data_IF_311143367763
#
_entry.id   IF_311143367763
#
_cell.length_a   1.000
_cell.length_b   1.000
_cell.length_c   1.000
_cell.angle_alpha   90.00
_cell.angle_beta   90.00
_cell.angle_gamma   90.00
#
_symmetry.space_group_name_H-M   'P 1'
#
loop_
_entity.id
_entity.type
_entity.pdbx_description
1 polymer ?
#
# COMPACT_ATOMS: atom_id res chain seq x y z
N UNK A 1 -7.48 -8.59 27.73
CA UNK A 1 -8.14 -8.32 26.42
C UNK A 1 -8.85 -9.23 25.58
N UNK A 2 -10.31 -8.91 26.43
CA UNK A 2 -10.82 -10.31 25.90
C UNK A 2 -12.19 -10.30 24.62
N UNK A 3 -11.70 -8.90 24.37
CA UNK A 3 -12.74 -8.66 23.21
C UNK A 3 -11.86 -7.82 21.67
N UNK A 4 -11.11 -7.29 22.28
CA UNK A 4 -10.28 -6.28 21.41
C UNK A 4 -10.20 -6.72 19.84
N UNK A 5 -10.57 -6.48 18.93
CA UNK A 5 -11.06 -6.39 17.05
C UNK A 5 -10.07 -5.80 16.64
N UNK A 6 -9.39 -4.89 16.95
CA UNK A 6 -8.53 -3.82 16.55
C UNK A 6 -7.25 -2.93 16.43
N UNK A 7 -6.19 -3.02 16.63
CA UNK A 7 -4.99 -2.78 17.54
C UNK A 7 -4.43 -1.93 16.11
N UNK A 8 -4.70 -0.49 16.78
CA UNK A 8 -3.75 0.65 16.06
C UNK A 8 -3.22 1.64 17.11
N UNK A 9 -1.94 1.61 16.51
CA UNK A 9 -1.01 2.53 16.91
C UNK A 9 0.25 3.90 15.79
N UNK A 10 -0.33 4.63 16.53
CA UNK A 10 0.75 5.77 15.33
C UNK A 10 2.05 6.09 16.11
N UNK A 11 3.01 6.18 15.69
CA UNK A 11 4.07 7.34 15.88
C UNK A 11 4.50 6.43 17.64
N UNK A 12 4.53 5.12 17.99
CA UNK A 12 5.14 4.83 18.84
C UNK A 12 6.33 3.81 18.77
N UNK A 13 7.17 4.63 19.15
CA UNK A 13 9.09 4.23 18.96
C UNK A 13 8.88 2.99 19.66
N UNK A 14 8.56 2.41 20.91
CA UNK A 14 8.35 1.90 21.97
C UNK A 14 8.10 0.70 21.71
N UNK A 15 6.97 0.67 20.67
CA UNK A 15 6.89 -0.57 19.85
C UNK A 15 7.90 -1.53 19.36
N UNK A 16 8.64 -1.14 18.81
CA UNK A 16 10.24 -2.01 18.58
C UNK A 16 10.70 -2.94 19.93
N UNK A 17 10.90 -3.70 19.14
CA UNK A 17 10.62 -5.12 19.87
C UNK A 17 9.85 -5.92 21.03
N UNK A 18 8.68 -5.07 21.23
CA UNK A 18 7.76 -5.57 21.72
C UNK A 18 5.99 -5.86 21.31
N UNK A 19 5.98 -5.67 20.15
CA UNK A 19 5.04 -6.15 19.74
C UNK A 19 4.44 -7.49 19.93
N UNK A 20 5.06 -8.60 20.20
CA UNK A 20 4.68 -9.78 20.80
C UNK A 20 4.68 -9.81 22.38
N UNK A 21 4.54 -8.75 22.93
CA UNK A 21 4.30 -8.66 24.80
C UNK A 21 2.73 -8.04 24.15
N UNK A 22 2.58 -7.00 23.17
CA UNK A 22 1.54 -6.18 23.07
C UNK A 22 0.26 -7.53 23.16
N UNK A 23 0.89 -8.49 21.60
CA UNK A 23 -0.18 -9.39 21.17
C UNK A 23 -0.09 -10.80 21.80
N UNK A 24 0.48 -10.93 22.25
CA UNK A 24 0.38 -12.20 22.93
C UNK A 24 -1.30 -12.69 24.03
N UNK A 25 -1.49 -11.62 24.30
CA UNK A 25 -2.50 -11.68 25.13
C UNK A 25 -3.71 -11.35 24.47
N UNK A 26 -3.71 -10.86 23.21
CA UNK A 26 -4.98 -11.31 22.68
C UNK A 26 -5.73 -12.36 22.33
N UNK A 27 -6.68 -12.73 22.99
CA UNK A 27 -8.07 -13.99 23.01
C UNK A 27 -8.73 -13.96 21.88
N UNK A 28 -9.29 -13.35 21.23
CA UNK A 28 -9.95 -13.23 19.99
C UNK A 28 -8.99 -13.24 18.76
N UNK A 29 -9.38 -13.14 17.88
CA UNK A 29 -8.48 -12.64 16.25
C UNK A 29 -9.35 -11.03 15.67
N UNK A 30 -8.23 -10.00 15.64
CA UNK A 30 -8.13 -8.89 15.19
C UNK A 30 -8.91 -9.08 13.86
N UNK A 31 -9.26 -7.95 13.59
CA UNK A 31 -9.99 -7.60 12.09
C UNK A 31 -9.49 -6.07 11.70
N UNK A 32 -8.88 -4.94 12.37
CA UNK A 32 -8.01 -4.08 11.75
C UNK A 32 -6.75 -4.21 12.89
N UNK A 33 -5.72 -3.97 11.85
CA UNK A 33 -4.23 -3.92 12.15
C UNK A 33 -3.58 -3.09 11.28
N UNK A 34 -3.51 -1.45 12.21
CA UNK A 34 -2.78 0.02 11.96
C UNK A 34 -1.56 -0.10 13.10
N UNK A 35 -0.26 -0.48 11.86
CA UNK A 35 0.78 0.07 12.75
C UNK A 35 1.47 1.55 11.63
N UNK A 36 1.32 2.66 12.73
CA UNK A 36 1.54 3.47 11.37
C UNK A 36 2.95 4.49 12.09
N UNK A 37 4.21 5.01 11.69
CA UNK A 37 4.80 5.31 12.24
C UNK A 37 5.68 4.87 13.42
N UNK A 38 5.79 3.79 13.09
CA UNK A 38 6.30 3.02 14.13
C UNK A 38 7.35 1.52 13.61
N UNK A 39 8.55 1.71 13.53
CA UNK A 39 9.75 1.23 13.18
C UNK A 39 9.85 -0.46 14.27
N UNK A 40 9.66 -1.66 13.16
CA UNK A 40 9.43 -2.77 14.19
C UNK A 40 10.79 -3.32 14.05
N UNK A 41 10.66 -4.39 14.48
CA UNK A 41 12.08 -4.92 13.81
C UNK A 41 11.82 -6.42 13.62
N UNK A 42 12.45 -7.09 13.20
CA UNK A 42 12.29 -8.35 12.48
C UNK A 42 11.80 -9.26 13.46
N UNK A 43 11.86 -9.33 14.67
CA UNK A 43 11.02 -10.27 15.86
C UNK A 43 10.20 -9.71 15.62
N UNK A 44 9.52 -8.62 15.71
CA UNK A 44 8.04 -8.04 15.52
C UNK A 44 7.34 -8.59 14.10
N UNK A 45 8.01 -8.46 13.28
CA UNK A 45 7.91 -8.87 11.79
C UNK A 45 7.46 -10.32 11.60
N UNK A 46 8.39 -11.17 12.40
CA UNK A 46 8.51 -12.59 12.46
C UNK A 46 7.32 -13.30 13.37
N UNK A 47 6.90 -12.24 14.37
CA UNK A 47 5.85 -12.23 15.22
C UNK A 47 4.88 -12.73 14.57
N UNK A 48 4.33 -11.16 13.81
CA UNK A 48 3.44 -10.77 12.97
C UNK A 48 2.97 -11.35 12.42
N UNK A 49 3.88 -11.89 11.45
CA UNK A 49 3.26 -13.22 9.96
C UNK A 49 2.90 -14.34 10.70
N UNK A 50 3.01 -14.75 11.77
CA UNK A 50 2.58 -16.18 12.36
C UNK A 50 1.53 -16.03 13.06
N UNK A 51 1.43 -14.61 13.84
CA UNK A 51 0.38 -14.97 15.42
C UNK A 51 -1.42 -15.23 14.61
N UNK A 52 -1.45 -16.50 15.29
CA UNK A 52 -3.01 -16.51 14.85
C UNK A 52 -3.94 -15.73 15.11
N UNK A 53 -3.72 -14.94 15.70
CA UNK A 53 -4.67 -13.42 15.69
C UNK A 53 -5.17 -12.83 14.66
N UNK A 54 -3.91 -12.66 14.08
CA UNK A 54 -3.92 -11.81 12.60
C UNK A 54 -4.83 -12.86 11.58
N UNK A 55 -4.71 -14.09 11.72
CA UNK A 55 -5.24 -14.45 10.23
C UNK A 55 -7.05 -14.20 9.38
N UNK A 56 -7.58 -13.28 10.62
CA UNK A 56 -8.88 -13.07 10.55
C UNK A 56 -8.88 -11.36 10.08
N UNK A 57 -7.56 -10.72 9.68
CA UNK A 57 -7.65 -9.29 9.49
C UNK A 57 -8.48 -9.04 8.22
N UNK A 58 -9.45 -8.07 7.96
CA UNK A 58 -10.58 -7.45 7.40
C UNK A 58 -9.66 -6.07 6.90
N UNK A 59 -8.71 -5.70 7.77
CA UNK A 59 -7.82 -4.30 7.03
C UNK A 59 -6.56 -4.21 7.93
N UNK A 60 -5.71 -4.18 6.90
CA UNK A 60 -3.89 -4.24 7.31
C UNK A 60 -3.64 -2.56 6.52
N UNK A 61 -3.17 -1.99 7.67
CA UNK A 61 -2.45 -0.60 7.59
C UNK A 61 -0.98 -0.51 8.06
N UNK A 62 -0.15 -0.46 7.35
CA UNK A 62 1.62 -0.49 7.80
C UNK A 62 2.10 0.84 6.79
N UNK A 63 3.38 1.36 7.73
CA UNK A 63 4.27 2.52 6.81
C UNK A 63 5.32 2.12 7.48
N UNK A 64 5.50 0.96 7.58
CA UNK A 64 7.07 0.19 7.61
C UNK A 64 6.97 -1.34 6.56
N UNK A 65 8.13 -1.93 6.32
CA UNK A 65 8.15 -2.33 5.53
C UNK A 65 9.10 -3.97 5.72
N UNK A 66 8.52 -5.21 5.98
CA UNK A 66 9.15 -6.65 5.81
C UNK A 66 9.24 -7.57 4.50
N UNK A 67 9.28 -7.72 3.46
CA UNK A 67 8.78 -8.30 2.41
C UNK A 67 8.12 -9.92 2.67
N UNK A 68 9.13 -10.73 3.35
CA UNK A 68 8.56 -12.13 3.71
C UNK A 68 7.80 -12.49 4.83
N UNK A 69 8.13 -11.61 6.02
CA UNK A 69 6.82 -11.85 6.70
C UNK A 69 5.46 -10.97 6.47
N UNK A 70 5.61 -10.02 4.97
CA UNK A 70 4.09 -9.93 4.66
C UNK A 70 3.54 -10.68 4.15
N UNK A 71 4.21 -10.97 2.95
CA UNK A 71 4.08 -11.84 1.93
C UNK A 71 2.79 -13.60 3.07
N UNK A 72 3.70 -13.68 3.62
CA UNK A 72 3.17 -14.69 4.77
C UNK A 72 1.80 -14.18 5.70
N UNK A 73 1.79 -13.26 5.51
CA UNK A 73 0.67 -12.68 6.28
C UNK A 73 -0.40 -12.05 5.40
N UNK A 74 -0.30 -12.08 4.18
CA UNK A 74 -0.81 -12.01 2.97
C UNK A 74 -1.71 -12.95 2.71
N UNK A 75 -1.02 -14.05 2.70
CA UNK A 75 -1.52 -15.73 2.14
C UNK A 75 -2.03 -16.16 3.44
N UNK A 76 -1.73 -15.58 4.75
CA UNK A 76 -2.97 -16.39 5.74
C UNK A 76 -4.01 -15.42 5.89
N UNK A 77 -4.38 -14.54 5.30
CA UNK A 77 -5.33 -13.64 5.05
C UNK A 77 -6.03 -13.86 3.80
N UNK A 78 -5.77 -14.11 3.05
CA UNK A 78 -6.08 -14.12 0.92
C UNK A 78 -7.74 -14.60 1.46
N UNK A 79 -8.51 -15.31 2.43
CA UNK A 79 -10.12 -15.67 2.17
C UNK A 79 -10.52 -13.95 3.61
N UNK A 80 -10.54 -12.87 3.73
CA UNK A 80 -10.77 -12.21 5.04
C UNK A 80 -10.20 -10.40 4.81
N UNK A 81 -9.36 -10.32 3.63
CA UNK A 81 -8.58 -9.17 3.62
C UNK A 81 -9.18 -8.39 2.66
N UNK A 82 -9.81 -7.01 2.94
CA UNK A 82 -10.39 -5.85 2.43
C UNK A 82 -9.71 -4.87 2.29
N UNK A 83 -8.86 -4.21 2.94
CA UNK A 83 -8.54 -3.53 3.09
C UNK A 83 -6.64 -3.62 3.17
N UNK A 84 -6.17 -3.03 1.83
CA UNK A 84 -4.51 -3.17 2.61
C UNK A 84 -4.16 -1.50 1.94
N UNK A 85 -3.21 -1.67 3.08
CA UNK A 85 -2.35 0.02 3.02
C UNK A 85 -1.08 -0.04 2.81
N UNK A 86 -0.38 0.70 1.59
CA UNK A 86 1.08 0.52 2.43
C UNK A 86 1.28 1.66 1.98
N UNK A 87 1.20 2.30 2.39
CA UNK A 87 1.26 3.97 2.20
C UNK A 87 2.78 4.08 2.86
N UNK A 88 3.91 4.73 2.03
CA UNK A 88 5.17 5.51 2.08
C UNK A 88 5.58 4.85 2.60
N UNK A 89 5.89 2.66 2.22
CA UNK A 89 6.22 1.72 3.01
C UNK A 89 7.61 2.04 2.29
N UNK A 90 7.88 2.73 1.26
CA UNK A 90 9.41 2.74 0.72
C UNK A 90 9.68 1.29 -0.14
N UNK A 91 8.67 0.97 -0.36
CA UNK A 91 8.75 -0.14 -1.38
C UNK A 91 9.63 -0.64 -2.21
N UNK A 92 10.47 -1.28 -2.83
CA UNK A 92 11.39 -1.40 -4.03
C UNK A 92 10.57 -2.17 -4.90
N UNK A 93 11.09 -2.19 -6.21
CA UNK A 93 10.64 -2.47 -7.16
C UNK A 93 10.33 -4.42 -7.13
N UNK A 94 11.61 -4.72 -6.22
CA UNK A 94 11.81 -6.33 -6.78
C UNK A 94 11.44 -7.07 -5.11
N UNK A 95 10.85 -5.81 -4.50
CA UNK A 95 9.50 -6.06 -3.15
C UNK A 95 8.74 -6.44 -3.08
N UNK A 96 7.93 -5.59 -4.23
CA UNK A 96 6.68 -5.46 -4.74
C UNK A 96 6.40 -7.13 -5.34
N UNK A 97 6.93 -7.45 -6.26
CA UNK A 97 7.19 -8.56 -6.70
C UNK A 97 6.98 -10.02 -6.26
N UNK A 98 7.98 -10.02 -5.15
CA UNK A 98 7.45 -10.59 -4.49
C UNK A 98 6.16 -11.22 -3.49
N UNK A 99 5.81 -9.85 -3.24
CA UNK A 99 4.21 -9.68 -2.91
C UNK A 99 3.18 -10.11 -3.80
N UNK A 100 3.27 -9.92 -5.00
CA UNK A 100 1.86 -10.10 -5.99
C UNK A 100 1.92 -11.56 -6.30
N UNK A 101 2.19 -12.51 -5.86
CA UNK A 101 1.41 -14.35 -6.11
C UNK A 101 0.42 -13.88 -4.77
N UNK A 102 1.26 -13.72 -3.35
CA UNK A 102 -0.16 -13.42 -2.09
C UNK A 102 -1.16 -12.74 -2.77
N UNK A 103 -1.07 -11.59 -2.93
CA UNK A 103 -1.59 -10.15 -3.46
C UNK A 103 -3.12 -10.48 -4.68
N UNK A 104 -2.68 -11.27 -5.60
CA UNK A 104 -3.80 -11.95 -6.84
C UNK A 104 -4.29 -12.97 -5.76
N UNK A 105 -4.23 -13.39 -4.80
CA UNK A 105 -4.96 -13.98 -4.44
C UNK A 105 -6.39 -13.35 -3.38
N UNK A 106 -6.01 -12.37 -2.69
CA UNK A 106 -7.00 -11.57 -2.36
C UNK A 106 -8.19 -11.21 -2.62
N UNK A 107 -8.97 -12.37 -3.03
CA UNK A 107 -10.17 -12.16 -3.68
C UNK A 107 -11.32 -11.19 -3.34
N UNK A 108 -11.32 -10.81 -1.89
CA UNK A 108 -12.51 -9.71 -0.88
C UNK A 108 -11.54 -8.63 -1.12
N UNK A 109 -10.18 -8.31 -1.34
CA UNK A 109 -9.75 -7.13 -1.64
C UNK A 109 -10.90 -5.98 -1.89
N UNK A 110 -10.89 -4.45 -1.32
CA UNK A 110 -11.78 -3.64 -1.93
C UNK A 110 -11.17 -2.30 -2.07
N UNK A 111 -10.34 -2.07 -0.96
CA UNK A 111 -9.41 -0.81 -1.58
C UNK A 111 -7.54 -1.77 -1.06
N UNK A 112 -7.01 -0.43 -2.06
CA UNK A 112 -5.76 -1.11 -2.61
C UNK A 112 -5.48 -0.51 -2.31
N UNK A 113 -3.62 0.38 -1.43
CA UNK A 113 -3.10 1.40 -1.49
C UNK A 113 -1.66 1.34 -1.61
N UNK A 114 -1.03 1.43 -2.07
CA UNK A 114 0.70 1.96 -2.28
C UNK A 114 1.47 3.16 -2.74
N UNK A 115 0.23 4.57 -2.70
CA UNK A 115 0.69 5.45 -3.07
C UNK A 115 1.80 6.07 -2.33
N UNK A 116 2.63 7.01 -2.21
CA UNK A 116 3.91 7.47 -1.69
C UNK A 116 5.41 6.61 -1.79
N UNK A 117 5.13 5.46 -2.44
CA UNK A 117 6.23 4.74 -2.77
C UNK A 117 6.49 5.39 -3.67
N UNK A 118 7.75 4.84 -4.53
CA UNK A 118 8.41 4.92 -5.84
C UNK A 118 8.43 3.87 -6.31
N UNK A 119 7.82 3.41 -7.14
CA UNK A 119 7.81 2.29 -8.15
C UNK A 119 7.95 2.49 -9.31
N UNK A 120 8.76 1.92 -10.13
CA UNK A 120 8.91 2.32 -11.70
C UNK A 120 7.84 1.66 -12.90
N UNK A 121 7.54 2.27 -13.87
CA UNK A 121 6.16 1.95 -14.36
C UNK A 121 6.15 0.40 -14.85
N UNK A 122 7.29 -0.46 -14.96
CA UNK A 122 7.04 -1.60 -15.46
C UNK A 122 6.64 -2.32 -13.93
N UNK A 123 6.86 -2.54 -12.93
CA UNK A 123 6.84 -2.98 -11.78
C UNK A 123 5.01 -2.76 -10.87
N UNK A 124 4.70 -1.27 -11.81
CA UNK A 124 3.23 -1.20 -11.62
C UNK A 124 2.60 -1.56 -12.78
N UNK A 125 2.80 -1.90 -13.67
CA UNK A 125 2.59 -2.57 -14.94
C UNK A 125 1.78 -4.68 -14.46
N UNK A 126 2.56 -4.78 -13.66
CA UNK A 126 2.80 -5.98 -13.03
C UNK A 126 2.08 -6.39 -12.04
N UNK A 127 1.87 -5.27 -11.29
CA UNK A 127 1.31 -4.82 -10.14
C UNK A 127 -0.29 -4.95 -10.49
N UNK A 128 -0.62 -4.07 -11.76
CA UNK A 128 -2.07 -4.14 -11.92
C UNK A 128 -2.49 -5.57 -12.54
N UNK A 129 -1.28 -5.55 -13.38
CA UNK A 129 -1.91 -7.39 -14.63
C UNK A 129 -1.95 -8.07 -13.29
N UNK A 130 -1.58 -8.50 -11.92
CA UNK A 130 -1.72 -9.44 -10.89
C UNK A 130 -3.32 -9.07 -9.79
N UNK A 131 -3.36 -8.31 -9.98
CA UNK A 131 -4.43 -7.29 -9.19
C UNK A 131 -6.06 -7.25 -10.07
N UNK A 132 -5.90 -7.49 -11.67
CA UNK A 132 -6.67 -6.93 -12.70
C UNK A 132 -7.82 -7.79 -12.94
N UNK A 133 -7.97 -9.09 -12.24
CA UNK A 133 -9.07 -9.68 -11.85
C UNK A 133 -9.84 -9.93 -10.25
N UNK A 134 -9.24 -9.34 -9.82
CA UNK A 134 -9.83 -8.92 -8.22
C UNK A 134 -10.85 -7.80 -8.71
N UNK A 135 -12.36 -8.83 -8.76
CA UNK A 135 -13.45 -8.11 -9.05
C UNK A 135 -14.39 -7.00 -8.13
N UNK A 136 -14.06 -7.35 -7.08
CA UNK A 136 -14.10 -6.29 -5.06
C UNK A 136 -13.46 -5.15 -5.32
N UNK A 137 -12.40 -5.13 -6.17
CA UNK A 137 -11.90 -3.70 -5.68
C UNK A 137 -12.47 -2.42 -5.98
N UNK A 138 -12.44 -1.65 -5.63
CA UNK A 138 -13.74 -0.20 -5.72
C UNK A 138 -12.35 0.82 -5.52
N UNK A 139 -11.36 0.84 -4.48
CA UNK A 139 -10.89 2.16 -4.36
C UNK A 139 -8.95 1.57 -4.47
N UNK A 140 -8.33 2.26 -5.46
CA UNK A 140 -7.16 1.95 -5.64
C UNK A 140 -6.29 2.90 -6.01
N UNK A 141 -5.25 3.05 -4.86
CA UNK A 141 -4.52 4.44 -4.85
C UNK A 141 -3.08 3.68 -4.91
N UNK A 142 -2.38 4.19 -6.52
CA UNK A 142 -1.33 3.53 -6.37
C UNK A 142 0.13 5.31 -6.47
N UNK A 143 1.08 4.61 -6.67
CA UNK A 143 1.97 6.27 -6.94
C UNK A 143 1.73 6.31 -8.46
N UNK A 144 1.96 7.43 -8.46
CA UNK A 144 2.47 8.39 -10.08
C UNK A 144 3.98 7.20 -10.64
N UNK A 145 4.07 6.82 -11.96
CA UNK A 145 5.36 5.87 -12.19
C UNK A 145 6.47 7.17 -12.02
N UNK A 146 7.27 6.58 -11.86
CA UNK A 146 8.49 6.83 -10.98
C UNK A 146 9.08 7.67 -12.59
N UNK A 147 9.63 7.24 -13.66
CA UNK A 147 9.22 8.11 -14.79
C UNK A 147 8.90 9.08 -15.26
N UNK A 148 7.24 9.30 -14.61
CA UNK A 148 7.16 10.53 -14.20
C UNK A 148 7.80 11.80 -14.05
N UNK A 149 8.87 11.57 -13.07
CA UNK A 149 9.71 12.24 -12.40
C UNK A 149 11.13 12.68 -13.28
N UNK A 150 11.61 13.86 -13.24
CA UNK A 150 13.14 14.10 -13.53
C UNK A 150 13.91 13.37 -12.36
N UNK A 151 15.43 13.38 -12.30
CA UNK A 151 16.39 13.31 -12.02
C UNK A 151 16.71 14.45 -10.68
N UNK A 152 16.11 15.47 -10.48
CA UNK A 152 16.05 16.05 -9.83
C UNK A 152 14.09 16.17 -8.65
N UNK A 153 13.78 14.86 -9.08
CA UNK A 153 12.64 14.60 -8.38
C UNK A 153 11.22 15.29 -8.68
N UNK A 154 11.41 16.66 -9.73
CA UNK A 154 10.32 17.27 -10.15
C UNK A 154 9.00 16.48 -10.97
N UNK A 155 8.22 16.48 -11.11
CA UNK A 155 7.03 16.36 -12.14
C UNK A 155 7.37 16.71 -13.19
N UNK A 156 6.61 16.24 -14.20
CA UNK A 156 6.49 16.09 -15.64
C UNK A 156 5.37 15.96 -15.88
N UNK A 157 3.81 16.69 -15.76
CA UNK A 157 2.61 15.97 -15.93
C UNK A 157 1.84 15.69 -17.07
N UNK A 158 2.66 16.22 -18.14
CA UNK A 158 2.09 15.34 -19.75
C UNK A 158 2.71 14.21 -19.38
N UNK A 159 4.27 13.90 -19.53
CA UNK A 159 4.29 12.65 -19.30
C UNK A 159 3.88 11.76 -18.16
N UNK A 160 3.44 12.01 -16.97
CA UNK A 160 2.64 11.38 -15.73
C UNK A 160 1.19 11.29 -16.20
N UNK A 161 0.41 12.21 -16.87
CA UNK A 161 -0.48 11.64 -17.70
C UNK A 161 -0.58 10.75 -18.77
N UNK A 162 0.75 10.64 -19.57
CA UNK A 162 0.23 9.67 -20.51
C UNK A 162 0.48 8.25 -19.61
N UNK A 163 1.67 8.08 -19.24
CA UNK A 163 2.24 6.77 -18.24
C UNK A 163 0.97 6.13 -17.36
N UNK A 164 -0.13 7.24 -16.71
CA UNK A 164 -0.97 6.90 -15.95
C UNK A 164 -2.35 6.16 -16.99
N UNK A 165 -2.47 7.15 -18.20
CA UNK A 165 -3.52 6.45 -19.07
C UNK A 165 -3.30 4.97 -19.66
N UNK A 166 -1.63 4.70 -20.07
CA UNK A 166 -1.19 3.47 -20.45
C UNK A 166 -1.61 2.45 -19.32
N UNK A 167 -1.38 2.62 -17.60
CA UNK A 167 -1.40 1.80 -16.88
C UNK A 167 -3.30 1.80 -16.72
N UNK A 168 -3.88 2.74 -16.76
CA UNK A 168 -5.64 2.65 -16.95
C UNK A 168 -6.13 1.79 -17.96
N UNK A 169 -5.43 1.50 -18.86
CA UNK A 169 -6.32 0.77 -20.02
C UNK A 169 -5.85 -0.25 -20.01
N UNK A 170 -4.84 -0.93 -18.88
CA UNK A 170 -4.51 -2.40 -18.34
C UNK A 170 -5.56 -2.64 -17.95
N UNK A 171 -5.75 -1.72 -16.97
CA UNK A 171 -7.15 -2.35 -16.08
C UNK A 171 -8.52 -2.60 -16.76
N UNK A 172 -8.91 -1.45 -17.27
CA UNK A 172 -9.65 -1.51 -18.30
C UNK A 172 -10.29 -2.47 -19.12
N UNK A 173 -9.39 -3.35 -19.87
CA UNK A 173 -9.05 -4.18 -20.26
C UNK A 173 -9.73 -5.66 -19.80
N UNK A 174 -9.66 -5.85 -18.36
CA UNK A 174 -10.38 -6.56 -17.52
C UNK A 174 -11.35 -6.35 -16.64
N UNK A 175 -11.67 -5.24 -16.53
CA UNK A 175 -12.67 -4.63 -15.60
C UNK A 175 -12.96 -2.68 -15.48
N UNK A 176 -14.08 -2.62 -15.22
CA UNK A 176 -14.28 -1.26 -15.06
C UNK A 176 -14.15 -0.75 -13.46
N UNK A 177 -12.64 0.13 -13.45
CA UNK A 177 -12.43 0.33 -11.84
C UNK A 177 -13.66 1.36 -11.34
N UNK A 178 -13.96 1.53 -9.98
CA UNK A 178 -14.59 2.31 -9.74
C UNK A 178 -13.65 3.66 -9.27
N UNK A 179 -13.05 3.58 -8.55
CA UNK A 179 -11.92 4.97 -7.91
C UNK A 179 -10.45 3.74 -8.44
N UNK A 180 -9.58 4.73 -9.36
CA UNK A 180 -8.24 4.42 -9.75
C UNK A 180 -7.76 5.70 -9.55
N UNK A 181 -6.85 5.78 -8.75
CA UNK A 181 -6.18 7.15 -8.81
C UNK A 181 -4.31 6.95 -8.66
N UNK A 182 -3.49 7.75 -9.49
CA UNK A 182 -2.75 7.60 -9.49
C UNK A 182 -1.80 9.01 -8.71
N UNK A 183 -1.59 8.86 -7.54
CA UNK A 183 -1.18 9.94 -6.67
C UNK A 183 0.65 10.44 -6.84
N UNK A 184 0.71 11.85 -7.23
CA UNK A 184 2.37 12.21 -6.91
C UNK A 184 2.32 11.85 -5.31
N UNK A 185 3.85 12.34 -5.22
CA UNK A 185 4.62 12.71 -3.85
C UNK A 185 3.66 14.38 -3.84
N UNK A 186 3.92 14.90 -2.59
CA UNK A 186 3.19 16.11 -2.60
C UNK A 186 4.08 16.95 -2.44
N UNK A 187 3.94 18.34 -3.09
CA UNK A 187 4.90 19.25 -3.28
C UNK A 187 5.47 19.87 -1.67
N UNK A 188 6.87 19.67 -1.67
CA UNK A 188 7.21 19.95 -0.30
C UNK A 188 7.34 21.41 0.38
N UNK A 189 6.55 22.34 -0.99
CA UNK A 189 6.39 23.27 -0.48
C UNK A 189 5.08 23.89 -0.34
N UNK A 190 4.14 23.42 -0.82
CA UNK A 190 2.25 23.64 0.05
C UNK A 190 1.77 22.33 0.17
N UNK A 191 2.37 21.62 -0.10
CA UNK A 191 1.67 20.43 -0.14
C UNK A 191 0.57 19.83 -1.06
N UNK A 192 0.28 20.51 -2.09
CA UNK A 192 -0.50 19.78 -3.28
C UNK A 192 0.12 18.92 -3.98
N UNK A 193 -0.59 17.82 -4.51
CA UNK A 193 -0.20 16.72 -5.54
C UNK A 193 -1.12 16.57 -6.17
N UNK A 194 -0.51 15.70 -7.81
CA UNK A 194 -1.35 15.64 -8.78
C UNK A 194 -2.15 14.17 -8.55
N UNK A 195 -3.35 14.40 -8.70
CA UNK A 195 -3.87 13.26 -9.32
C UNK A 195 -4.46 12.88 -10.46
N UNK A 196 -4.33 11.71 -11.18
CA UNK A 196 -4.61 11.67 -12.29
C UNK A 196 -5.82 10.69 -12.30
N UNK A 197 -6.99 11.13 -13.19
CA UNK A 197 -7.91 10.90 -12.80
C UNK A 197 -8.89 11.92 -12.09
N UNK A 198 -8.31 13.00 -11.39
CA UNK A 198 -9.20 13.63 -10.52
C UNK A 198 -9.45 15.22 -11.05
N UNK A 199 -8.22 15.98 -11.91
CA UNK A 199 -8.10 16.72 -12.78
C UNK A 199 -7.78 17.99 -11.76
N UNK A 200 -7.55 17.89 -10.30
CA UNK A 200 -7.28 18.89 -8.65
C UNK A 200 -6.08 18.78 -8.61
N UNK A 201 -5.09 20.08 -8.05
CA UNK A 201 -4.26 20.42 -7.58
C UNK A 201 -2.59 20.25 -8.46
N UNK A 202 -2.81 21.24 -9.23
CA UNK A 202 -1.69 21.24 -10.12
C UNK A 202 -0.74 22.99 -9.28
N UNK A 203 0.65 22.31 -8.82
CA UNK A 203 1.49 22.93 -7.83
C UNK A 203 2.18 24.04 -8.61
N UNK A 204 1.61 24.96 -8.23
CA UNK A 204 2.18 26.49 -9.16
C UNK A 204 3.10 27.07 -8.26
N UNK A 205 4.17 26.55 -7.27
CA UNK A 205 5.12 26.54 -6.93
C UNK A 205 6.34 26.83 -7.63
N UNK A 206 7.25 27.67 -7.86
CA UNK A 206 8.69 27.77 -8.66
C UNK A 206 9.29 26.63 -8.11
N UNK A 207 9.68 26.20 -8.96
CA UNK A 207 10.59 24.79 -8.88
C UNK A 207 12.15 25.20 -8.55
N UNK A 208 12.54 24.69 -7.38
CA UNK A 208 13.96 25.45 -6.75
C UNK A 208 14.70 25.23 -7.78
N UNK A 209 15.13 25.84 -8.45
CA UNK A 209 16.97 25.98 -8.98
C UNK A 209 17.55 24.79 -8.94
#
# INVERSE_FOLDING_TARGET
>A
MDCLRKFCVDAVLLLKGHLEQVLRHLKTPLKTLSITKCPLSDSDWNHLSRCPNTRQLTHLELTDFSPEPLKILLESTVASLKSLDLEDCRITDSQLQALLPALSRCSQLRVLSFHGNRIFMSALRDLLLHTARLSQLSIELYPAPLESYDAQGAIHPGRCSQLCAELTAIVRDFRQPKVLVFCTVPCPQCGSMFLYNQGLLHCSCPTAA
#
